data_IF_812669522520
#
_entry.id   IF_812669522520
#
_cell.length_a   1.000
_cell.length_b   1.000
_cell.length_c   1.000
_cell.angle_alpha   90.00
_cell.angle_beta   90.00
_cell.angle_gamma   90.00
#
_symmetry.space_group_name_H-M   'P 1'
#
loop_
_entity.id
_entity.type
_entity.pdbx_description
1 polymer ?
#
# COMPACT_ATOMS: atom_id res chain seq x y z
N UNK A 1 -26.50 -4.55 -4.66
CA UNK A 1 -25.32 -4.06 -3.72
C UNK A 1 -23.98 -4.11 -3.93
N UNK A 2 -23.44 -2.99 -4.10
CA UNK A 2 -21.90 -2.95 -4.54
C UNK A 2 -21.15 -2.35 -3.49
N UNK A 3 -19.80 -2.70 -3.33
CA UNK A 3 -18.77 -2.83 -2.01
C UNK A 3 -18.42 -1.75 -2.41
N UNK A 4 -18.11 -0.89 -1.60
CA UNK A 4 -17.94 0.74 -2.12
C UNK A 4 -16.31 0.89 -2.60
N UNK A 5 -15.26 -0.68 -1.69
CA UNK A 5 -13.87 -0.79 -2.44
C UNK A 5 -14.09 -2.13 -3.03
N UNK A 6 -12.79 -2.49 -3.54
CA UNK A 6 -12.80 -3.64 -3.69
C UNK A 6 -11.91 -4.20 -2.41
N UNK A 7 -12.34 -5.21 -2.47
CA UNK A 7 -12.17 -5.79 -1.30
C UNK A 7 -10.50 -6.84 -1.27
N UNK A 8 -9.68 -5.82 -1.44
CA UNK A 8 -8.09 -6.40 -1.92
C UNK A 8 -7.15 -5.90 -1.35
N UNK A 9 -6.27 -6.45 -1.47
CA UNK A 9 -4.79 -5.92 -0.80
C UNK A 9 -4.32 -5.81 -1.56
N UNK A 10 -3.54 -4.70 -2.18
CA UNK A 10 -2.20 -4.44 -2.86
C UNK A 10 -0.93 -4.10 -2.39
N UNK A 11 0.16 -3.88 -3.20
CA UNK A 11 1.22 -3.77 -2.47
C UNK A 11 2.03 -3.01 -3.66
N UNK A 12 3.60 -2.07 -3.03
CA UNK A 12 4.31 -1.29 -4.02
C UNK A 12 5.03 -2.47 -4.35
N UNK A 13 5.28 -1.75 -5.81
CA UNK A 13 6.82 -2.52 -6.11
C UNK A 13 8.05 -2.88 -5.36
N UNK A 14 8.33 -1.50 -4.79
CA UNK A 14 9.86 -1.04 -4.39
C UNK A 14 9.38 -0.14 -2.78
N UNK A 15 10.87 0.34 -2.48
CA UNK A 15 10.67 1.01 -1.47
C UNK A 15 9.81 2.10 -1.51
N UNK A 16 9.57 2.87 -2.50
CA UNK A 16 8.33 4.53 -2.57
C UNK A 16 7.85 4.10 -3.62
N UNK A 17 6.88 4.86 -3.47
CA UNK A 17 5.46 4.78 -4.05
C UNK A 17 5.69 5.94 -5.25
N UNK A 18 5.21 5.17 -6.23
CA UNK A 18 5.92 5.97 -7.69
C UNK A 18 4.20 6.34 -8.38
N UNK A 19 4.92 7.27 -8.90
CA UNK A 19 3.20 8.40 -9.15
C UNK A 19 2.37 7.40 -10.07
N UNK A 20 2.70 6.60 -10.62
CA UNK A 20 1.95 5.49 -11.87
C UNK A 20 1.06 4.73 -10.71
N UNK A 21 1.93 4.13 -9.47
CA UNK A 21 0.97 3.06 -8.60
C UNK A 21 0.19 3.99 -7.87
N UNK A 22 0.23 5.20 -7.46
CA UNK A 22 0.04 6.33 -6.68
C UNK A 22 -1.51 6.48 -7.51
N UNK A 23 -1.62 6.39 -8.09
CA UNK A 23 -2.80 6.80 -9.70
C UNK A 23 -3.57 5.60 -9.68
N UNK A 24 -3.18 4.24 -10.15
CA UNK A 24 -3.52 3.10 -9.74
C UNK A 24 -4.58 2.57 -8.96
N UNK A 25 -3.95 2.89 -7.57
CA UNK A 25 -4.34 2.95 -6.22
C UNK A 25 -5.66 3.39 -6.05
N UNK A 26 -5.35 4.71 -6.17
CA UNK A 26 -6.22 6.06 -6.14
C UNK A 26 -7.85 5.54 -6.74
N UNK A 27 -7.45 4.79 -8.16
CA UNK A 27 -8.42 4.80 -8.99
C UNK A 27 -9.03 3.21 -8.69
N UNK A 28 -8.11 2.35 -8.20
CA UNK A 28 -8.93 0.96 -7.66
C UNK A 28 -9.36 0.83 -6.38
N UNK A 29 -8.51 2.42 -5.61
CA UNK A 29 -9.42 2.28 -4.21
C UNK A 29 -9.24 0.96 -3.49
N UNK A 30 -8.20 0.20 -3.45
CA UNK A 30 -8.62 -1.29 -2.55
C UNK A 30 -8.75 -0.91 -1.12
N UNK A 31 -9.26 -2.41 -0.51
CA UNK A 31 -9.69 -2.18 0.83
C UNK A 31 -8.01 -1.95 1.55
N UNK A 32 -6.80 -2.36 1.01
CA UNK A 32 -5.88 -1.80 2.27
C UNK A 32 -4.51 -2.48 1.31
N UNK A 33 -3.57 -2.20 2.24
CA UNK A 33 -1.90 -2.65 1.75
C UNK A 33 -1.27 -3.51 2.47
N UNK A 34 -0.73 -4.43 1.47
CA UNK A 34 0.05 -4.93 2.23
C UNK A 34 2.04 -4.61 2.09
N UNK A 35 2.73 -5.00 2.69
CA UNK A 35 4.13 -4.28 2.40
C UNK A 35 4.59 -5.71 3.19
N UNK A 36 5.84 -6.05 2.09
CA UNK A 36 6.60 -7.58 1.80
C UNK A 36 8.09 -6.82 2.38
N UNK A 37 9.04 -7.30 2.86
CA UNK A 37 10.77 -7.14 2.76
C UNK A 37 11.69 -6.34 1.78
N UNK A 38 10.65 -6.80 0.81
CA UNK A 38 11.50 -5.56 -0.22
C UNK A 38 10.90 -4.41 -0.37
N UNK A 39 9.64 -4.17 0.39
CA UNK A 39 9.20 -2.58 0.43
C UNK A 39 10.18 -2.08 1.96
N UNK A 40 10.76 -2.66 2.73
CA UNK A 40 11.07 -2.35 4.08
C UNK A 40 12.80 -2.12 4.10
N UNK A 41 13.27 -0.76 4.26
CA UNK A 41 14.09 -0.56 4.09
C UNK A 41 14.94 0.16 5.89
N UNK A 42 13.96 0.66 6.19
CA UNK A 42 14.00 1.46 7.52
C UNK A 42 12.76 1.79 7.86
N UNK A 43 12.77 2.31 9.28
CA UNK A 43 11.80 2.41 10.27
C UNK A 43 10.84 3.61 9.37
N UNK A 44 11.52 5.29 9.20
CA UNK A 44 11.33 5.88 8.33
C UNK A 44 11.03 5.98 7.03
N UNK A 45 11.96 5.14 6.29
CA UNK A 45 11.45 4.94 5.27
C UNK A 45 10.08 4.17 5.02
N UNK A 46 9.78 3.07 5.56
CA UNK A 46 9.12 2.30 6.01
C UNK A 46 7.65 3.79 6.27
N UNK A 47 7.60 4.55 7.15
CA UNK A 47 7.02 5.29 7.35
C UNK A 47 6.15 6.41 6.21
N UNK A 48 6.99 6.33 5.52
CA UNK A 48 6.84 7.53 4.45
C UNK A 48 6.04 6.98 3.22
N UNK A 49 6.78 5.65 3.23
CA UNK A 49 5.45 4.65 2.37
C UNK A 49 4.53 4.55 2.81
N UNK A 50 4.18 3.84 3.75
CA UNK A 50 2.62 3.72 4.17
C UNK A 50 1.78 5.37 4.30
N UNK A 51 2.73 6.20 4.70
CA UNK A 51 1.69 7.52 4.37
C UNK A 51 1.06 7.85 3.06
N UNK A 52 2.59 7.65 2.54
CA UNK A 52 2.23 7.94 0.90
C UNK A 52 0.80 7.15 0.08
N UNK A 53 0.86 5.65 0.89
CA UNK A 53 0.08 5.13 0.44
C UNK A 53 -1.95 5.08 0.89
N UNK A 54 -1.57 5.90 1.58
CA UNK A 54 -2.68 6.35 2.35
C UNK A 54 -3.50 7.77 2.11
N UNK A 55 -2.37 7.81 1.16
CA UNK A 55 -2.58 9.60 0.91
C UNK A 55 -3.39 9.18 -0.78
N UNK A 56 -2.64 8.47 -1.38
CA UNK A 56 -3.25 7.98 -2.27
C UNK A 56 -4.06 7.94 -2.71
N UNK A 57 -5.03 6.98 -1.41
CA UNK A 57 -6.33 6.50 -1.52
C UNK A 57 -7.09 7.44 -0.48
N UNK A 58 -6.75 8.30 0.10
CA UNK A 58 -7.51 9.09 0.64
C UNK A 58 -7.72 9.08 1.64
N UNK A 59 -7.84 8.26 2.52
CA UNK A 59 -8.31 7.62 3.50
C UNK A 59 -6.99 7.15 4.27
N UNK A 60 -7.56 6.77 5.60
CA UNK A 60 -6.57 5.91 6.51
C UNK A 60 -6.52 4.26 6.01
N UNK A 61 -6.28 3.95 5.35
CA UNK A 61 -6.24 2.44 4.90
C UNK A 61 -5.37 1.42 5.41
N UNK A 62 -5.83 0.35 6.21
CA UNK A 62 -4.83 -1.00 6.85
C UNK A 62 -3.76 -0.49 6.19
N UNK A 63 -2.37 -1.16 6.93
CA UNK A 63 -1.72 -1.89 6.11
C UNK A 63 -1.06 -2.59 6.93
N UNK A 64 -0.54 -4.01 6.14
CA UNK A 64 -0.32 -4.87 6.81
C UNK A 64 0.91 -5.16 6.38
N UNK A 65 1.99 -6.11 7.23
CA UNK A 65 2.91 -5.97 7.07
C UNK A 65 3.25 -7.89 6.92
N UNK A 66 3.79 -8.14 6.35
CA UNK A 66 4.31 -9.79 5.76
C UNK A 66 5.65 -10.15 6.01
N UNK A 67 6.52 -10.22 6.92
CA UNK A 67 7.54 -10.63 7.57
C UNK A 67 7.63 -11.83 7.04
N UNK A 68 7.12 -12.86 6.59
CA UNK A 68 7.66 -14.22 5.98
C UNK A 68 6.81 -13.89 4.64
N UNK A 69 6.28 -12.93 4.15
CA UNK A 69 6.26 -13.56 2.62
C UNK A 69 7.25 -13.01 1.30
N UNK A 70 8.37 -13.09 1.81
CA UNK A 70 9.61 -13.32 0.87
C UNK A 70 9.82 -15.12 0.76
N UNK A 71 9.64 -15.67 1.58
CA UNK A 71 10.05 -17.10 1.43
C UNK A 71 9.12 -18.24 0.44
#
# INVERSE_FOLDING_TARGET
MTAPHVAAVFGASGLELTTDEAAFFRDADPFGFIVFARNIEDPAQLRRLTSDLREAVGRDAPVLVDQEGGR
#
